data_IF_050703810294
#
_entry.id   IF_050703810294
#
_cell.length_a   1.000
_cell.length_b   1.000
_cell.length_c   1.000
_cell.angle_alpha   90.00
_cell.angle_beta   90.00
_cell.angle_gamma   90.00
#
_symmetry.space_group_name_H-M   'P 1'
#
loop_
_entity.id
_entity.type
_entity.pdbx_description
1 polymer ?
#
# COMPACT_ATOMS: atom_id res chain seq x y z
N UNK A 1 10.40 8.45 7.40
CA UNK A 1 9.19 7.14 6.52
C UNK A 1 9.02 6.21 7.72
N UNK A 2 7.68 5.90 8.04
CA UNK A 2 7.33 4.72 8.53
C UNK A 2 6.62 3.65 8.12
N UNK A 3 7.30 1.99 8.28
CA UNK A 3 6.45 1.08 7.45
C UNK A 3 5.89 -0.19 8.54
N UNK A 4 4.63 -0.41 8.11
CA UNK A 4 3.97 -1.34 8.68
C UNK A 4 3.63 -2.44 7.75
N UNK A 5 3.12 -3.45 8.63
CA UNK A 5 2.42 -4.50 8.10
C UNK A 5 0.87 -4.49 8.86
N UNK A 6 -0.48 -4.40 7.73
CA UNK A 6 -1.41 -4.70 7.96
C UNK A 6 -2.40 -5.71 7.67
N UNK A 7 -3.81 -5.94 7.86
CA UNK A 7 -4.36 -6.77 7.39
C UNK A 7 -5.54 -5.28 6.94
N UNK A 8 -6.29 -5.17 5.73
CA UNK A 8 -7.11 -4.53 5.27
C UNK A 8 -7.99 -5.12 5.79
N UNK A 9 -9.32 -4.06 6.33
CA UNK A 9 -10.32 -4.56 7.41
C UNK A 9 -11.45 -3.83 6.37
N UNK A 10 -12.62 -4.19 6.48
CA UNK A 10 -13.79 -3.10 5.64
C UNK A 10 -13.94 -1.84 6.54
N UNK A 11 -14.00 -0.88 5.67
CA UNK A 11 -13.87 0.64 6.54
C UNK A 11 -15.54 0.40 6.57
N UNK A 12 -16.21 0.67 8.28
CA UNK A 12 -17.22 1.16 8.62
C UNK A 12 -17.88 2.84 7.76
N UNK A 13 -19.30 3.08 7.81
CA UNK A 13 -19.41 4.03 7.11
C UNK A 13 -19.63 5.47 7.24
N UNK A 14 -18.63 5.74 8.48
CA UNK A 14 -18.60 7.03 9.28
C UNK A 14 -16.30 6.96 9.22
N UNK A 15 -15.53 6.77 8.70
CA UNK A 15 -13.86 6.62 8.68
C UNK A 15 -13.62 7.48 7.13
N UNK A 16 -13.81 8.97 7.73
CA UNK A 16 -12.79 9.44 6.25
C UNK A 16 -11.16 9.20 6.27
N UNK A 17 -10.53 8.27 6.07
CA UNK A 17 -9.41 7.71 5.69
C UNK A 17 -9.50 7.58 4.40
N UNK A 18 -9.74 8.34 2.71
CA UNK A 18 -9.51 8.02 1.66
C UNK A 18 -7.47 7.39 1.38
N UNK A 19 -7.53 6.48 0.54
CA UNK A 19 -8.32 5.82 0.24
C UNK A 19 -8.85 4.28 0.66
N UNK A 20 -10.47 4.28 0.67
CA UNK A 20 -10.76 2.90 0.71
C UNK A 20 -10.35 1.72 0.02
N UNK A 21 -9.91 0.90 0.95
CA UNK A 21 -9.75 -0.58 0.25
C UNK A 21 -10.12 -0.70 -0.78
N UNK A 22 -10.06 -0.72 -1.98
CA UNK A 22 -10.73 -2.22 -2.90
C UNK A 22 -11.24 -3.31 -1.82
N UNK A 23 -12.62 -3.57 -2.68
CA UNK A 23 -13.25 -4.06 -1.99
C UNK A 23 -12.53 -6.04 -1.91
N UNK A 24 -11.67 -6.34 -3.35
CA UNK A 24 -11.21 -6.98 -3.56
C UNK A 24 -9.64 -7.24 -2.48
N UNK A 25 -9.27 -6.08 -2.08
CA UNK A 25 -8.56 -6.28 -0.94
C UNK A 25 -8.58 -6.55 0.63
N UNK A 26 -9.61 -6.70 0.69
CA UNK A 26 -10.60 -6.91 2.52
C UNK A 26 -10.04 -8.24 2.65
N UNK A 27 -9.33 -8.55 3.54
CA UNK A 27 -8.61 -9.65 4.70
C UNK A 27 -7.29 -9.81 4.19
N UNK A 28 -6.40 -8.72 3.24
CA UNK A 28 -5.38 -9.29 2.23
C UNK A 28 -4.37 -8.68 3.59
N UNK A 29 -3.22 -9.27 3.14
CA UNK A 29 -2.27 -8.40 3.75
C UNK A 29 -1.64 -6.87 2.93
N UNK A 30 -0.98 -5.86 4.07
CA UNK A 30 -1.01 -4.77 3.02
C UNK A 30 -0.03 -4.06 3.75
N UNK A 31 1.38 -3.39 2.99
CA UNK A 31 2.74 -3.01 3.07
C UNK A 31 1.84 -1.78 3.88
N UNK A 32 1.91 -0.78 4.60
CA UNK A 32 1.75 0.76 4.84
C UNK A 32 2.72 1.68 4.69
N UNK A 33 2.87 2.09 4.08
CA UNK A 33 4.17 3.20 3.84
C UNK A 33 3.58 4.80 4.19
N UNK A 34 3.82 5.43 6.02
CA UNK A 34 3.69 7.03 5.96
C UNK A 34 4.56 7.82 5.69
N UNK A 35 4.44 8.56 4.92
CA UNK A 35 5.46 9.34 4.64
C UNK A 35 5.08 10.91 5.53
N UNK A 36 6.22 11.60 5.93
CA UNK A 36 6.06 13.12 6.71
C UNK A 36 5.49 13.51 5.49
N UNK A 37 4.60 14.93 6.40
CA UNK A 37 3.80 15.77 5.34
C UNK A 37 4.76 16.49 5.01
N UNK A 38 6.16 16.69 5.01
CA UNK A 38 6.95 17.64 4.38
C UNK A 38 7.97 17.03 3.74
N UNK A 39 8.06 15.62 3.30
CA UNK A 39 8.41 14.83 2.52
C UNK A 39 8.80 15.11 0.82
N UNK A 40 9.70 15.24 0.34
CA UNK A 40 10.12 15.45 -0.89
C UNK A 40 9.88 14.37 -1.74
N UNK A 41 9.65 13.48 -1.38
CA UNK A 41 8.95 12.19 -1.97
C UNK A 41 7.90 12.22 -2.70
N UNK A 42 7.55 12.02 -3.80
CA UNK A 42 6.02 12.06 -4.51
C UNK A 42 5.38 10.67 -4.18
N UNK A 43 4.25 10.36 -3.20
CA UNK A 43 4.12 8.76 -3.08
C UNK A 43 3.36 8.26 -4.49
N UNK A 44 2.68 8.85 -5.13
CA UNK A 44 2.01 7.93 -6.28
C UNK A 44 3.49 7.61 -7.25
N UNK A 45 5.08 7.95 -7.29
CA UNK A 45 6.05 8.05 -7.77
C UNK A 45 6.42 6.49 -6.98
N UNK A 46 6.36 7.00 -5.81
CA UNK A 46 7.07 5.62 -4.89
C UNK A 46 6.03 4.51 -5.08
N UNK A 47 5.06 4.53 -5.24
CA UNK A 47 3.89 3.51 -4.70
C UNK A 47 3.98 2.66 -6.39
N UNK A 48 4.29 3.17 -7.63
CA UNK A 48 4.57 2.56 -8.85
C UNK A 48 5.91 2.06 -8.91
N UNK A 49 7.02 2.50 -8.09
CA UNK A 49 8.47 2.10 -7.66
C UNK A 49 8.30 0.42 -7.09
N UNK A 50 7.18 0.31 -5.72
CA UNK A 50 7.05 -0.13 -5.29
C UNK A 50 6.53 -1.92 -6.07
N UNK A 51 5.32 -0.99 -6.78
CA UNK A 51 4.63 -1.97 -7.61
C UNK A 51 5.44 -2.94 -8.73
N UNK A 52 6.44 -2.67 -9.03
CA UNK A 52 7.00 -2.80 -10.12
C UNK A 52 8.17 -3.81 -9.41
N UNK A 53 8.61 -2.94 -8.42
CA UNK A 53 9.60 -4.27 -7.42
C UNK A 53 9.15 -5.55 -6.87
N UNK A 54 7.90 -5.66 -6.76
CA UNK A 54 6.89 -6.67 -6.21
C UNK A 54 6.95 -7.31 -7.54
N UNK A 55 6.73 -7.27 -8.41
CA UNK A 55 6.29 -7.62 -10.00
C UNK A 55 7.24 -8.35 -10.19
N UNK A 56 9.09 -7.78 -10.20
CA UNK A 56 10.00 -8.42 -10.77
C UNK A 56 10.34 -9.08 -9.84
N UNK A 57 10.10 -9.14 -8.20
CA UNK A 57 10.30 -10.32 -7.44
C UNK A 57 9.45 -11.86 -7.35
N UNK A 58 8.40 -11.49 -8.11
CA UNK A 58 7.78 -12.64 -8.61
C UNK A 58 7.79 -13.31 -9.90
N UNK A 59 8.52 -12.23 -10.55
CA UNK A 59 9.01 -12.80 -11.70
C UNK A 59 10.02 -14.07 -12.08
N UNK A 60 10.78 -13.13 -10.88
CA UNK A 60 12.44 -13.92 -10.79
C UNK A 60 12.19 -15.28 -9.43
N UNK A 61 11.43 -15.55 -8.86
CA UNK A 61 10.97 -16.57 -8.14
C UNK A 61 9.98 -17.79 -9.02
N UNK A 62 10.03 -17.92 -9.76
CA UNK A 62 9.25 -18.52 -11.03
C UNK A 62 7.99 -19.02 -10.14
N UNK A 63 6.84 -18.34 -10.40
CA UNK A 63 5.87 -18.78 -10.23
C UNK A 63 4.93 -18.65 -11.52
#
# INVERSE_FOLDING_TARGET
MVQYEAVIKKQGGGSRIYPNAFTSHIGKRAKIIILKEDSEDDPPRLALQLQNQITSEKSERGM
#
